data_IF_835257152327
#
_entry.id   IF_835257152327
#
_cell.length_a   1.000
_cell.length_b   1.000
_cell.length_c   1.000
_cell.angle_alpha   90.00
_cell.angle_beta   90.00
_cell.angle_gamma   90.00
#
_symmetry.space_group_name_H-M   'P 1'
#
loop_
_entity.id
_entity.type
_entity.pdbx_description
1 polymer ?
#
# COMPACT_ATOMS: atom_id res chain seq x y z
N UNK A 1 -14.12 -6.98 -5.94
CA UNK A 1 -12.62 -7.04 -6.16
C UNK A 1 -12.26 -6.61 -5.26
N UNK A 2 -11.32 -7.95 -4.38
CA UNK A 2 -10.42 -7.80 -3.19
C UNK A 2 -9.31 -6.64 -3.31
N UNK A 3 -9.25 -5.86 -2.75
CA UNK A 3 -8.17 -4.53 -2.52
C UNK A 3 -6.95 -5.12 -2.34
N UNK A 4 -6.09 -6.36 -2.04
CA UNK A 4 -5.46 -6.97 -2.35
C UNK A 4 -4.85 -7.03 -3.57
N UNK A 5 -5.39 -7.97 -4.41
CA UNK A 5 -5.02 -8.01 -5.69
C UNK A 5 -5.51 -6.79 -6.55
N UNK A 6 -6.31 -6.00 -6.43
CA UNK A 6 -5.39 -4.16 -6.92
C UNK A 6 -4.51 -3.72 -6.20
N UNK A 7 -4.23 -3.90 -5.02
CA UNK A 7 -2.82 -3.16 -4.92
C UNK A 7 -1.55 -3.81 -5.52
N UNK A 8 -1.15 -5.53 -5.83
CA UNK A 8 -0.67 -6.21 -6.20
C UNK A 8 -0.35 -5.98 -7.70
N UNK A 9 -1.99 -5.16 -8.14
CA UNK A 9 -1.77 -4.79 -10.04
C UNK A 9 -0.76 -3.77 -10.19
N UNK A 10 -0.45 -3.04 -9.26
CA UNK A 10 0.55 -2.00 -9.05
C UNK A 10 2.40 -2.28 -9.28
N UNK A 11 1.99 -3.19 -9.00
CA UNK A 11 3.81 -3.67 -9.20
C UNK A 11 4.12 -4.33 -10.49
N UNK A 12 5.61 -4.63 -10.47
CA UNK A 12 6.29 -5.18 -12.08
C UNK A 12 5.07 -7.30 -12.07
N UNK A 13 4.93 -7.03 -13.08
CA UNK A 13 4.10 -8.26 -13.59
C UNK A 13 5.15 -9.67 -13.05
N UNK A 14 6.16 -9.63 -12.79
CA UNK A 14 7.10 -10.37 -12.31
C UNK A 14 6.64 -10.92 -11.18
N UNK A 15 6.93 -9.82 -10.17
CA UNK A 15 6.25 -9.74 -8.39
C UNK A 15 4.83 -10.04 -8.63
N UNK A 16 3.73 -9.24 -9.21
CA UNK A 16 2.53 -9.21 -9.46
C UNK A 16 2.04 -10.99 -9.54
N UNK A 17 2.19 -11.34 -10.35
CA UNK A 17 2.07 -12.47 -11.06
C UNK A 17 2.07 -13.28 -10.01
N UNK A 18 3.22 -14.16 -9.85
CA UNK A 18 3.42 -14.64 -8.72
C UNK A 18 2.60 -14.46 -6.68
N UNK A 19 2.35 -13.50 -6.93
CA UNK A 19 1.97 -12.73 -5.52
C UNK A 19 0.53 -12.83 -5.90
N UNK A 20 -0.18 -12.91 -6.90
CA UNK A 20 -1.53 -12.98 -7.23
C UNK A 20 -2.07 -14.64 -7.46
N UNK A 21 -1.16 -15.57 -7.08
CA UNK A 21 -1.47 -17.04 -6.87
C UNK A 21 -1.53 -17.31 -5.61
N UNK A 22 -1.60 -16.19 -4.60
CA UNK A 22 -1.99 -16.27 -3.05
C UNK A 22 -3.45 -16.54 -2.95
N UNK A 23 -3.84 -17.69 -2.26
CA UNK A 23 -5.11 -18.47 -1.71
C UNK A 23 -5.99 -16.92 -1.63
N UNK A 24 -6.74 -16.43 -1.75
CA UNK A 24 -7.62 -15.26 -1.53
C UNK A 24 -8.18 -15.54 0.15
N UNK A 25 -8.31 -16.55 0.75
CA UNK A 25 -8.15 -16.89 2.68
C UNK A 25 -6.90 -15.54 3.26
N UNK A 26 -5.79 -16.10 2.58
CA UNK A 26 -4.35 -16.08 3.00
C UNK A 26 -3.97 -13.98 2.24
N UNK A 27 -4.56 -13.78 0.89
CA UNK A 27 -4.64 -12.55 0.78
C UNK A 27 -5.54 -11.48 1.15
N UNK A 28 -6.82 -11.95 1.49
CA UNK A 28 -7.30 -11.24 2.39
C UNK A 28 -7.29 -10.78 4.06
N UNK A 29 -5.77 -10.86 4.56
CA UNK A 29 -5.57 -11.05 5.60
C UNK A 29 -4.25 -10.23 5.46
N UNK A 30 -3.68 -10.49 4.18
CA UNK A 30 -2.17 -9.40 4.16
C UNK A 30 -2.90 -7.71 4.11
N UNK A 31 -2.29 -7.11 5.30
CA UNK A 31 -2.72 -5.89 5.23
C UNK A 31 -1.30 -4.97 4.81
N UNK A 32 -0.26 -5.37 4.29
CA UNK A 32 1.39 -5.01 3.76
C UNK A 32 1.83 -5.85 3.22
N UNK A 33 2.24 -5.15 2.37
CA UNK A 33 3.68 -5.72 1.64
C UNK A 33 4.83 -4.81 1.85
N UNK A 34 6.23 -5.42 2.27
CA UNK A 34 7.00 -4.47 2.29
C UNK A 34 8.51 -5.19 1.02
N UNK A 35 9.21 -4.45 0.56
CA UNK A 35 10.17 -4.46 0.01
C UNK A 35 11.48 -3.82 0.25
N UNK A 36 12.73 -4.23 0.54
CA UNK A 36 13.84 -3.99 0.72
C UNK A 36 14.96 -4.40 0.04
N UNK A 37 15.92 -3.78 -0.45
CA UNK A 37 17.22 -4.33 -1.10
C UNK A 37 18.11 -4.68 0.03
N UNK A 38 18.55 -6.31 -0.70
CA UNK A 38 18.82 -7.24 0.12
C UNK A 38 18.64 -7.98 0.89
N UNK A 39 16.69 -8.37 0.89
CA UNK A 39 15.81 -8.72 1.64
C UNK A 39 14.96 -9.97 0.87
N UNK A 40 13.95 -10.23 1.32
CA UNK A 40 13.14 -11.03 0.44
C UNK A 40 11.55 -10.30 0.84
N UNK A 41 11.01 -10.53 0.12
CA UNK A 41 9.58 -10.13 0.64
C UNK A 41 8.76 -10.19 1.63
N UNK A 42 8.28 -9.00 2.48
CA UNK A 42 8.03 -9.45 4.03
C UNK A 42 6.39 -8.79 3.67
N UNK A 43 5.54 -9.57 4.40
CA UNK A 43 4.36 -9.32 4.79
C UNK A 43 3.80 -9.08 6.29
N UNK A 44 2.46 -9.00 6.04
CA UNK A 44 2.12 -7.94 7.38
C UNK A 44 0.46 -8.91 7.44
N UNK A 45 0.27 -9.94 7.99
CA UNK A 45 -1.08 -10.56 8.44
C UNK A 45 -1.29 -10.00 9.72
N UNK A 46 -2.73 -9.97 10.30
CA UNK A 46 -3.51 -9.67 11.84
C UNK A 46 -2.47 -8.83 12.01
N UNK A 47 -1.63 -7.87 11.50
CA UNK A 47 -0.47 -7.48 12.67
C UNK A 47 0.59 -7.74 12.87
N UNK A 48 1.05 -9.18 12.55
CA UNK A 48 2.26 -9.72 12.63
C UNK A 48 3.12 -9.55 11.42
N UNK A 49 4.24 -9.24 11.34
CA UNK A 49 4.94 -9.06 10.03
C UNK A 49 6.04 -10.34 10.04
N UNK A 50 5.71 -11.15 9.00
CA UNK A 50 7.07 -12.23 8.87
C UNK A 50 7.69 -12.02 6.88
N UNK A 51 8.50 -12.96 6.94
CA UNK A 51 9.00 -13.15 5.46
C UNK A 51 7.84 -14.04 4.58
N UNK A 52 7.42 -13.60 4.03
CA UNK A 52 6.75 -14.13 2.87
C UNK A 52 6.99 -15.66 2.61
N UNK A 53 8.31 -16.36 2.60
CA UNK A 53 8.55 -17.17 2.44
C UNK A 53 8.50 -18.34 3.39
N UNK A 54 8.08 -18.00 4.81
CA UNK A 54 7.68 -18.43 5.50
C UNK A 54 5.84 -18.72 5.77
N UNK A 55 5.06 -18.52 4.80
CA UNK A 55 4.12 -19.02 4.74
C UNK A 55 3.66 -20.55 3.68
N UNK A 56 3.33 -21.06 4.05
CA UNK A 56 3.10 -22.25 3.45
C UNK A 56 2.62 -22.31 1.96
N UNK A 57 1.57 -21.13 1.80
CA UNK A 57 1.53 -20.84 0.56
C UNK A 57 2.36 -19.82 -0.38
N UNK A 58 3.59 -19.87 0.21
CA UNK A 58 4.20 -19.00 -0.52
C UNK A 58 4.75 -19.37 -2.20
N UNK A 59 4.60 -18.71 -3.11
CA UNK A 59 5.07 -18.83 -4.39
C UNK A 59 6.40 -19.30 -4.65
N UNK A 60 6.35 -20.52 -5.55
CA UNK A 60 8.26 -20.69 -5.44
C UNK A 60 8.81 -20.18 -5.73
N UNK A 61 8.99 -19.03 -6.88
CA UNK A 61 9.33 -17.71 -7.31
C UNK A 61 9.76 -16.72 -6.65
N UNK A 62 9.27 -16.49 -5.52
CA UNK A 62 9.49 -15.81 -4.08
C UNK A 62 9.93 -16.50 -3.14
N UNK A 63 10.22 -17.69 -3.03
CA UNK A 63 10.76 -18.17 -1.66
C UNK A 63 12.33 -18.51 -1.48
N UNK A 64 13.09 -18.17 -2.51
CA UNK A 64 14.37 -17.62 -2.21
C UNK A 64 14.71 -16.15 -2.72
N UNK A 65 13.47 -15.77 -2.91
CA UNK A 65 14.09 -13.92 -3.94
C UNK A 65 14.39 -13.19 -3.34
N UNK A 66 15.67 -12.88 -3.50
CA UNK A 66 16.34 -11.56 -2.29
C UNK A 66 16.13 -10.60 -3.49
N UNK A 67 15.41 -9.63 -3.52
CA UNK A 67 15.43 -8.13 -3.91
C UNK A 67 16.70 -6.97 -4.45
N UNK A 68 17.08 -7.22 -5.14
CA UNK A 68 18.67 -5.80 -5.38
C UNK A 68 18.28 -4.97 -5.47
N UNK A 69 19.02 -3.57 -5.89
CA UNK A 69 18.49 -2.51 -5.73
C UNK A 69 17.83 -2.23 -7.23
N UNK A 70 17.98 -2.76 -8.74
CA UNK A 70 17.25 -2.56 -9.46
C UNK A 70 16.00 -2.94 -9.36
N UNK A 71 15.28 -3.89 -9.30
CA UNK A 71 14.64 -4.86 -8.77
C UNK A 71 13.34 -3.57 -7.75
N UNK A 72 13.70 -2.94 -6.92
CA UNK A 72 13.64 -2.23 -6.17
C UNK A 72 13.07 -0.61 -6.58
N UNK A 73 13.96 -0.56 -7.62
CA UNK A 73 14.03 0.60 -8.44
C UNK A 73 12.97 0.91 -9.20
N UNK A 74 12.39 -0.69 -9.60
CA UNK A 74 11.58 -0.84 -10.70
C UNK A 74 10.14 -0.17 -10.19
N UNK A 75 9.70 -1.14 -8.91
CA UNK A 75 8.87 -1.74 -8.00
C UNK A 75 8.48 0.33 -7.77
N UNK A 76 9.38 0.78 -7.62
CA UNK A 76 9.32 2.04 -7.05
C UNK A 76 8.73 2.91 -8.05
N UNK A 77 9.49 2.61 -9.45
CA UNK A 77 8.62 3.40 -10.40
C UNK A 77 7.40 3.00 -10.94
N UNK A 78 7.16 1.43 -10.96
CA UNK A 78 5.86 1.19 -11.31
C UNK A 78 4.65 1.64 -10.54
N UNK A 79 5.29 2.10 -9.09
CA UNK A 79 4.21 2.39 -8.21
C UNK A 79 4.04 3.94 -8.52
N UNK A 80 4.49 4.69 -8.97
CA UNK A 80 4.92 6.05 -9.32
C UNK A 80 4.10 6.19 -10.57
N UNK A 81 3.19 5.43 -11.31
CA UNK A 81 2.66 4.87 -12.75
C UNK A 81 3.88 5.79 -13.74
N UNK A 82 4.84 5.35 -13.52
CA UNK A 82 6.30 6.10 -14.28
C UNK A 82 6.56 7.83 -13.99
N UNK A 83 5.34 8.24 -13.41
CA UNK A 83 5.37 9.60 -12.83
C UNK A 83 6.25 10.07 -11.93
N UNK A 84 7.26 9.67 -11.51
CA UNK A 84 8.22 10.00 -10.23
C UNK A 84 8.01 11.42 -9.86
N UNK A 85 8.03 12.93 -10.82
CA UNK A 85 8.61 14.01 -10.94
C UNK A 85 7.27 14.65 -10.14
N UNK A 86 5.99 14.14 -10.73
CA UNK A 86 4.53 13.90 -10.06
C UNK A 86 4.17 14.35 -8.17
N UNK A 87 5.23 13.32 -8.33
CA UNK A 87 4.82 12.58 -6.85
C UNK A 87 6.20 13.32 -5.57
N UNK A 88 6.64 14.43 -6.20
CA UNK A 88 7.79 15.11 -5.09
C UNK A 88 7.78 15.55 -3.98
N UNK A 89 6.44 15.71 -3.65
CA UNK A 89 5.84 16.30 -2.43
C UNK A 89 5.61 15.55 -1.34
N UNK A 90 5.02 14.80 -1.91
CA UNK A 90 4.83 13.05 -1.06
C UNK A 90 6.17 12.61 -0.81
N UNK A 91 6.57 12.39 -1.83
CA UNK A 91 8.03 11.80 -1.52
C UNK A 91 9.27 12.53 -0.82
N UNK A 92 9.49 13.91 -0.71
CA UNK A 92 9.72 14.26 0.40
C UNK A 92 10.07 14.23 1.71
N UNK A 93 8.32 13.80 2.20
CA UNK A 93 7.82 13.41 3.27
C UNK A 93 7.91 11.82 3.53
N UNK A 94 8.71 11.18 2.61
CA UNK A 94 8.56 9.74 2.88
C UNK A 94 7.75 8.57 2.26
N UNK A 95 6.93 9.17 1.78
CA UNK A 95 5.80 8.47 1.00
C UNK A 95 5.22 8.76 -0.41
N UNK A 96 4.17 8.11 -1.02
CA UNK A 96 3.29 8.24 -1.62
C UNK A 96 1.85 7.54 -2.14
N UNK A 97 1.28 8.31 -2.81
CA UNK A 97 -0.38 7.80 -2.81
C UNK A 97 -0.83 6.83 -4.22
N UNK A 98 -1.12 5.95 -4.42
CA UNK A 98 -1.05 4.91 -5.66
C UNK A 98 -2.56 5.65 -5.95
N UNK A 99 -2.72 5.84 -7.96
CA UNK A 99 -3.96 5.87 -7.94
C UNK A 99 -5.34 4.98 -7.32
N UNK A 100 -5.45 3.91 -6.87
CA UNK A 100 -6.13 2.97 -6.31
C UNK A 100 -6.18 3.43 -4.77
N UNK A 101 -5.80 4.73 -4.15
CA UNK A 101 -5.78 5.00 -2.90
C UNK A 101 -4.70 4.10 -2.14
N UNK A 102 -3.41 3.01 -2.44
CA UNK A 102 -3.05 2.75 -1.47
C UNK A 102 -1.96 3.98 -1.59
N UNK A 103 -1.37 3.91 0.06
CA UNK A 103 -0.20 4.56 0.96
C UNK A 103 1.19 3.05 0.49
N UNK A 104 2.15 4.62 -0.21
CA UNK A 104 3.30 3.68 -0.08
C UNK A 104 4.12 4.59 0.62
N UNK A 105 5.01 3.96 1.98
CA UNK A 105 6.04 4.54 2.86
C UNK A 105 7.09 4.07 1.85
N UNK A 106 8.22 5.45 1.69
CA UNK A 106 9.37 5.15 0.79
C UNK A 106 10.42 5.22 1.77
N UNK A 107 11.36 4.64 2.10
CA UNK A 107 12.84 4.57 2.50
C UNK A 107 13.85 4.56 1.40
N UNK A 108 14.52 5.44 1.86
CA UNK A 108 16.01 5.54 1.14
C UNK A 108 16.59 6.51 1.25
N UNK A 109 17.59 6.86 0.36
CA UNK A 109 18.67 8.37 0.70
C UNK A 109 18.24 9.44 -0.25
N UNK A 110 17.74 10.70 0.98
CA UNK A 110 17.35 11.54 0.82
C UNK A 110 18.99 12.57 0.70
N UNK A 111 19.06 13.81 -0.20
CA UNK A 111 19.39 14.91 0.21
C UNK A 111 18.77 15.98 0.00
N UNK A 112 19.38 17.03 0.88
CA UNK A 112 18.97 18.30 0.74
C UNK A 112 19.55 19.66 -0.77
N UNK A 113 18.44 19.71 -1.98
CA UNK A 113 19.08 20.37 -2.91
C UNK A 113 18.31 21.66 -2.93
N UNK A 114 19.14 22.78 -2.94
CA UNK A 114 18.30 24.35 -2.38
C UNK A 114 17.50 24.42 -1.54
N UNK A 115 17.12 23.72 -0.49
CA UNK A 115 16.48 24.02 0.59
C UNK A 115 15.40 22.70 0.16
N UNK A 116 15.23 21.75 -0.60
CA UNK A 116 14.62 20.76 -0.92
C UNK A 116 15.21 19.82 -0.37
N UNK A 117 13.55 19.07 0.22
CA UNK A 117 14.76 17.47 0.48
C UNK A 117 13.99 16.70 -0.67
N UNK A 118 15.21 16.03 -1.35
CA UNK A 118 15.22 15.08 -2.51
C UNK A 118 15.48 13.71 -2.73
N UNK A 119 14.70 12.76 -2.77
CA UNK A 119 14.89 11.58 -2.99
C UNK A 119 16.01 11.14 -3.72
N UNK A 120 16.80 10.59 -3.49
CA UNK A 120 17.84 10.15 -4.46
C UNK A 120 18.20 8.86 -4.44
N UNK A 121 17.80 8.02 -3.56
CA UNK A 121 17.62 6.44 -3.82
C UNK A 121 16.97 5.77 -3.08
N UNK A 122 15.78 4.79 -4.19
CA UNK A 122 14.94 4.20 -2.99
C UNK A 122 15.90 3.10 -2.30
N UNK A 123 15.66 2.53 -1.32
CA UNK A 123 16.30 1.27 -0.79
C UNK A 123 15.25 0.22 0.09
N UNK A 124 13.93 0.82 0.10
CA UNK A 124 12.61 0.15 0.71
C UNK A 124 11.60 1.08 0.23
N UNK A 125 10.82 -0.28 -0.02
CA UNK A 125 8.87 0.10 0.27
C UNK A 125 8.10 -0.41 0.96
N UNK A 126 6.96 0.34 1.38
CA UNK A 126 6.19 -0.37 2.60
C UNK A 126 4.71 -0.35 1.13
N UNK A 127 4.28 -1.17 1.12
CA UNK A 127 2.65 -0.72 0.11
C UNK A 127 1.70 -1.51 1.55
N UNK A 128 0.90 -0.32 1.27
CA UNK A 128 0.03 -0.49 2.54
C UNK A 128 -1.42 -0.82 1.64
N UNK A 129 -1.99 -1.90 2.08
CA UNK A 129 -3.39 -2.23 1.30
C UNK A 129 -4.40 -1.61 2.22
N UNK A 130 -5.08 -0.63 1.12
CA UNK A 130 -6.23 -0.02 1.58
C UNK A 130 -7.68 -1.00 1.99
N UNK A 131 -7.95 -1.19 2.92
CA UNK A 131 -8.84 -2.02 3.29
C UNK A 131 -10.45 -1.09 3.51
N UNK A 132 -11.14 -1.80 2.86
CA UNK A 132 -12.47 -1.00 3.54
C UNK A 132 -12.86 -1.67 4.46
N UNK A 133 -12.99 -1.31 5.81
CA UNK A 133 -13.44 -1.52 7.33
C UNK A 133 -14.72 -1.22 7.32
N UNK A 134 -15.78 -1.82 7.39
CA UNK A 134 -16.88 -1.69 7.63
C UNK A 134 -17.15 -1.01 8.64
N UNK A 135 -17.21 0.29 9.46
CA UNK A 135 -17.35 0.93 10.56
C UNK A 135 -18.88 0.55 11.39
N UNK A 136 -19.14 0.01 12.15
CA UNK A 136 -20.68 0.11 12.57
C UNK A 136 -20.62 1.25 13.36
N UNK A 137 -21.44 1.62 12.59
CA UNK A 137 -21.75 3.24 14.21
C UNK A 137 -22.39 2.69 15.01
N UNK A 138 -23.13 3.21 16.44
CA UNK A 138 -23.90 3.15 17.57
C UNK A 138 -25.09 4.30 16.97
N UNK A 139 -26.11 2.82 16.88
CA UNK A 139 -27.18 3.54 16.19
C UNK A 139 -27.55 4.90 16.59
N UNK A 140 -27.68 5.34 18.38
CA UNK A 140 -27.52 6.76 18.71
C UNK A 140 -26.43 7.92 17.71
N UNK A 141 -25.34 7.61 17.02
CA UNK A 141 -24.35 8.14 16.46
C UNK A 141 -25.17 8.34 14.57
N UNK A 142 -25.50 6.94 14.79
CA UNK A 142 -26.36 7.15 13.48
C UNK A 142 -27.30 7.92 13.34
N UNK A 143 -28.59 7.84 14.04
CA UNK A 143 -29.47 8.69 14.07
C UNK A 143 -29.53 10.35 14.28
N UNK A 144 -28.37 10.87 14.79
CA UNK A 144 -27.61 12.04 15.23
C UNK A 144 -27.22 12.65 13.71
N UNK A 145 -26.35 11.60 13.02
CA UNK A 145 -25.97 12.01 11.57
C UNK A 145 -26.69 12.10 10.79
N UNK A 146 -27.75 11.09 10.58
CA UNK A 146 -28.86 11.63 10.02
C UNK A 146 -30.06 12.52 9.79
N UNK A 147 -29.87 13.07 11.03
CA UNK A 147 -31.06 14.41 11.75
C UNK A 147 -29.82 15.57 10.84
N UNK A 148 -28.44 15.29 10.89
CA UNK A 148 -27.91 16.53 10.71
C UNK A 148 -27.16 16.52 9.01
N UNK A 149 -26.84 15.64 8.24
CA UNK A 149 -26.94 15.30 7.04
C UNK A 149 -27.93 14.52 6.47
N UNK A 150 -28.94 15.52 6.32
CA UNK A 150 -29.73 14.69 5.08
C UNK A 150 -29.44 15.12 3.82
N UNK A 151 -29.54 13.99 3.14
CA UNK A 151 -29.18 14.13 1.60
C UNK A 151 -28.32 13.23 1.03
N UNK A 152 -26.89 13.19 1.37
CA UNK A 152 -25.70 12.93 0.53
C UNK A 152 -24.47 12.28 0.87
N UNK A 153 -24.73 11.62 2.46
CA UNK A 153 -23.46 10.37 2.25
C UNK A 153 -24.12 9.70 2.47
N UNK A 154 -23.57 8.31 1.71
CA UNK A 154 -23.60 6.85 1.99
C UNK A 154 -22.58 6.67 2.97
N UNK A 155 -22.91 6.29 4.19
CA UNK A 155 -22.54 5.80 5.34
C UNK A 155 -21.82 4.20 4.95
N UNK A 156 -21.83 3.53 4.38
CA UNK A 156 -21.74 2.39 4.04
C UNK A 156 -20.06 1.87 3.82
N UNK A 157 -19.08 2.88 3.43
CA UNK A 157 -18.09 2.64 3.09
C UNK A 157 -16.98 4.62 3.36
N UNK A 158 -16.47 4.14 4.40
CA UNK A 158 -15.55 4.90 5.43
C UNK A 158 -14.86 4.37 5.33
N UNK A 159 -13.60 4.67 4.11
CA UNK A 159 -12.62 4.16 3.49
C UNK A 159 -11.48 4.73 5.11
N UNK A 160 -10.71 4.01 5.66
CA UNK A 160 -9.64 5.16 6.87
C UNK A 160 -8.65 5.84 6.68
N UNK A 161 -8.83 6.39 5.40
CA UNK A 161 -8.24 7.45 4.55
C UNK A 161 -9.27 8.48 4.29
N UNK A 162 -10.08 8.67 4.11
CA UNK A 162 -11.58 9.57 3.79
C UNK A 162 -12.21 10.27 4.92
N UNK A 163 -11.12 11.11 5.84
CA UNK A 163 -11.67 12.32 6.40
C UNK A 163 -11.79 13.36 5.99
N UNK A 164 -12.14 13.35 4.34
CA UNK A 164 -12.78 14.73 3.78
C UNK A 164 -13.80 14.87 4.30
N UNK A 165 -14.44 15.56 4.82
CA UNK A 165 -16.02 16.24 4.78
C UNK A 165 -15.75 17.41 3.99
N UNK A 166 -16.13 17.14 2.25
CA UNK A 166 -16.03 18.13 1.87
C UNK A 166 -17.79 18.74 2.35
N UNK A 167 -17.53 19.70 3.10
CA UNK A 167 -18.74 21.10 3.43
C UNK A 167 -19.10 21.79 1.90
#
# INVERSE_FOLDING_TARGET
MDEYYRAIRLLPSWLAGPLGQLPAQTAAQIHELRFRTGCGVFVTLSGRQLPLQDLPECPLQLRECVLDQFQIEEIFHTLCGGAVHAHQTELAHGFLTTPSGCRVGVAGRYVDRDGQTVLQQVQGLNLRIARAVPVQLPDELLVQLKKHFIGTVSYTHLRAHETSLHL
#
